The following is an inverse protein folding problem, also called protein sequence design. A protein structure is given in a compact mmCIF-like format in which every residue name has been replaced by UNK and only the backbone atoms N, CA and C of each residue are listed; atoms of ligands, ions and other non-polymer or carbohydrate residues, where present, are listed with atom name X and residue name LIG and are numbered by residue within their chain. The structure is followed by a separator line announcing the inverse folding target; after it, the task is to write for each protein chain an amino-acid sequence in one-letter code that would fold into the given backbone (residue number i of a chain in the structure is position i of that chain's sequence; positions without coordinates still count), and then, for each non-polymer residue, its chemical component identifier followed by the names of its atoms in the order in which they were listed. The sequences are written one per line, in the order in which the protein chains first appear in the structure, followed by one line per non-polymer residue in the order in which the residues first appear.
data_IF_164673187718
#
_entry.id   IF_164673187718
#
_cell.length_a   1.000
_cell.length_b   1.000
_cell.length_c   1.000
_cell.angle_alpha   90.00
_cell.angle_beta   90.00
_cell.angle_gamma   90.00
#
_symmetry.space_group_name_H-M   'P 1'
#
loop_
_entity.id
_entity.type
_entity.pdbx_description
1 polymer ?
2 non-polymer ?
3 non-polymer ?
4 water ?
#
# COMPACT_ATOMS: atom_id res chain seq x y z
N UNK A 1 -7.09 28.13 15.35
CA UNK A 1 -7.47 29.34 14.54
C UNK A 1 -8.35 29.02 13.36
N UNK A 2 -8.12 27.85 12.73
CA UNK A 2 -9.11 27.18 11.91
C UNK A 2 -9.89 26.09 12.67
N UNK A 3 -9.41 25.74 13.86
CA UNK A 3 -10.06 24.74 14.74
C UNK A 3 -11.54 25.07 14.92
N UNK A 4 -12.34 24.02 14.82
CA UNK A 4 -13.79 24.13 14.97
C UNK A 4 -14.54 24.76 13.83
N UNK A 5 -13.82 25.16 12.77
CA UNK A 5 -14.43 25.80 11.60
C UNK A 5 -14.11 25.04 10.33
N UNK A 6 -15.01 25.22 9.37
CA UNK A 6 -14.81 24.80 8.02
C UNK A 6 -13.52 25.41 7.43
N UNK A 7 -12.76 24.54 6.76
CA UNK A 7 -11.56 24.94 6.04
C UNK A 7 -11.92 24.85 4.55
N UNK A 8 -11.58 25.92 3.83
CA UNK A 8 -11.76 25.98 2.39
C UNK A 8 -10.43 25.65 1.82
N UNK A 9 -10.36 24.65 0.93
CA UNK A 9 -9.07 24.26 0.40
C UNK A 9 -9.24 23.52 -0.93
N UNK A 10 -8.13 23.14 -1.55
CA UNK A 10 -8.18 22.42 -2.80
C UNK A 10 -8.10 20.92 -2.60
N UNK A 11 -8.78 20.18 -3.45
CA UNK A 11 -8.66 18.70 -3.49
C UNK A 11 -8.86 18.26 -4.90
N UNK A 12 -8.40 17.04 -5.15
CA UNK A 12 -8.49 16.35 -6.42
C UNK A 12 -9.70 15.42 -6.35
N UNK A 13 -10.80 15.86 -6.93
CA UNK A 13 -12.06 15.14 -6.99
C UNK A 13 -12.20 14.38 -8.30
N UNK A 14 -12.60 13.13 -8.21
CA UNK A 14 -12.94 12.31 -9.32
C UNK A 14 -14.45 12.33 -9.32
N UNK A 15 -15.05 13.02 -10.30
CA UNK A 15 -16.52 13.17 -10.34
C UNK A 15 -17.20 11.96 -10.96
N UNK A 16 -16.45 11.20 -11.79
CA UNK A 16 -16.93 10.11 -12.62
C UNK A 16 -15.74 9.21 -12.98
N UNK A 17 -16.06 7.95 -13.24
CA UNK A 17 -15.12 6.98 -13.67
C UNK A 17 -14.47 7.41 -14.93
N UNK A 18 -13.33 6.81 -15.20
CA UNK A 18 -12.58 6.96 -16.41
C UNK A 18 -12.33 8.41 -16.82
N UNK A 19 -12.17 9.27 -15.85
CA UNK A 19 -11.92 10.67 -16.09
C UNK A 19 -10.70 11.11 -15.32
N UNK A 20 -10.05 12.20 -15.78
CA UNK A 20 -8.98 12.80 -14.99
C UNK A 20 -9.52 13.36 -13.69
N UNK A 21 -8.64 13.53 -12.71
CA UNK A 21 -8.99 14.19 -11.48
C UNK A 21 -9.19 15.66 -11.77
N UNK A 22 -10.11 16.32 -11.08
CA UNK A 22 -10.35 17.75 -11.22
C UNK A 22 -9.90 18.39 -9.93
N UNK A 23 -8.99 19.36 -10.02
CA UNK A 23 -8.58 20.12 -8.84
C UNK A 23 -9.69 21.11 -8.52
N UNK A 24 -10.38 20.98 -7.37
CA UNK A 24 -11.58 21.75 -7.07
C UNK A 24 -11.40 22.40 -5.74
N UNK A 25 -12.03 23.55 -5.54
CA UNK A 25 -12.12 24.12 -4.21
C UNK A 25 -13.16 23.31 -3.44
N UNK A 26 -12.83 22.86 -2.23
CA UNK A 26 -13.79 22.06 -1.47
C UNK A 26 -13.91 22.66 -0.11
N UNK A 27 -14.94 22.26 0.63
CA UNK A 27 -14.97 22.55 2.07
C UNK A 27 -14.84 21.28 2.92
N UNK A 28 -14.06 21.42 3.97
CA UNK A 28 -13.73 20.33 4.82
C UNK A 28 -14.28 20.70 6.20
N UNK A 29 -15.28 19.94 6.62
CA UNK A 29 -15.87 20.15 7.95
C UNK A 29 -14.87 19.91 9.08
N UNK A 30 -15.08 20.62 10.21
CA UNK A 30 -14.27 20.38 11.41
C UNK A 30 -14.45 18.92 11.94
N UNK A 31 -13.48 18.38 12.66
CA UNK A 31 -13.68 16.97 13.06
C UNK A 31 -14.74 16.77 14.16
N UNK A 32 -15.69 15.84 13.98
CA UNK A 32 -16.58 15.48 15.11
C UNK A 32 -15.85 14.64 16.23
N UNK A 33 -16.59 14.09 17.19
CA UNK A 33 -16.04 13.22 18.22
C UNK A 33 -15.27 12.09 17.60
N UNK A 34 -14.05 11.92 18.08
CA UNK A 34 -13.14 10.84 17.76
C UNK A 34 -12.69 10.90 16.31
N UNK A 35 -12.68 12.12 15.75
CA UNK A 35 -12.21 12.43 14.41
C UNK A 35 -11.05 13.40 14.48
N UNK A 36 -10.22 13.37 13.44
CA UNK A 36 -8.92 14.06 13.41
C UNK A 36 -8.77 14.76 12.05
N UNK A 37 -8.50 16.06 12.04
CA UNK A 37 -8.36 16.80 10.79
C UNK A 37 -6.86 17.02 10.57
N UNK A 38 -6.39 16.66 9.38
CA UNK A 38 -4.96 16.61 9.05
C UNK A 38 -4.72 17.50 7.83
N UNK A 39 -3.64 18.30 7.91
CA UNK A 39 -3.09 19.03 6.80
C UNK A 39 -2.10 18.11 6.15
N UNK A 40 -2.19 17.94 4.84
CA UNK A 40 -1.46 16.91 4.19
C UNK A 40 -0.15 17.52 3.82
N UNK A 41 0.92 16.74 4.00
CA UNK A 41 2.22 17.19 3.54
C UNK A 41 2.72 16.43 2.33
N UNK A 42 2.44 15.13 2.27
CA UNK A 42 2.74 14.38 1.06
C UNK A 42 1.90 13.14 0.89
N UNK A 43 1.74 12.72 -0.36
CA UNK A 43 0.91 11.56 -0.68
C UNK A 43 1.49 10.91 -1.89
N UNK A 44 1.63 9.59 -1.83
CA UNK A 44 2.09 8.84 -2.98
C UNK A 44 0.94 8.45 -3.89
N UNK A 45 1.27 8.16 -5.15
CA UNK A 45 0.30 7.66 -6.07
C UNK A 45 0.42 6.15 -6.14
N UNK A 46 -0.66 5.44 -5.78
CA UNK A 46 -0.65 3.95 -5.73
C UNK A 46 -1.52 3.38 -6.83
N UNK A 47 -1.20 2.16 -7.26
CA UNK A 47 -1.99 1.43 -8.22
C UNK A 47 -3.44 1.36 -7.77
N UNK A 48 -3.70 1.16 -6.47
CA UNK A 48 -5.08 1.07 -6.02
C UNK A 48 -5.88 2.34 -6.22
N UNK A 49 -5.24 3.51 -6.20
CA UNK A 49 -5.95 4.77 -6.48
C UNK A 49 -6.50 4.87 -7.92
N UNK A 50 -5.73 4.30 -8.83
CA UNK A 50 -6.07 4.14 -10.28
C UNK A 50 -7.20 3.10 -10.54
N UNK A 51 -7.24 2.06 -9.71
CA UNK A 51 -8.35 1.13 -9.79
C UNK A 51 -9.66 1.85 -9.53
N UNK A 52 -9.68 2.89 -8.68
CA UNK A 52 -10.88 3.70 -8.48
C UNK A 52 -11.26 4.43 -9.80
N UNK A 53 -10.27 4.97 -10.48
CA UNK A 53 -10.51 5.67 -11.77
C UNK A 53 -11.09 4.68 -12.81
N UNK A 54 -10.46 3.50 -12.98
CA UNK A 54 -10.91 2.45 -13.93
C UNK A 54 -12.27 1.87 -13.63
N UNK A 55 -12.80 2.13 -12.43
CA UNK A 55 -14.01 1.47 -11.97
C UNK A 55 -13.86 0.06 -11.42
N UNK A 56 -12.64 -0.45 -11.34
CA UNK A 56 -12.42 -1.82 -10.90
C UNK A 56 -12.46 -1.94 -9.37
N UNK A 57 -11.98 -0.90 -8.67
CA UNK A 57 -12.25 -0.78 -7.24
C UNK A 57 -13.55 -0.01 -7.07
N UNK A 58 -14.63 -0.76 -6.86
CA UNK A 58 -15.95 -0.14 -6.77
C UNK A 58 -16.07 0.59 -5.42
N UNK A 59 -16.37 1.87 -5.47
CA UNK A 59 -16.54 2.71 -4.28
C UNK A 59 -17.38 3.87 -4.75
N UNK A 60 -18.19 4.48 -3.87
CA UNK A 60 -19.08 5.55 -4.29
C UNK A 60 -18.40 6.79 -4.88
N UNK A 61 -19.03 7.38 -5.88
CA UNK A 61 -18.49 8.56 -6.54
C UNK A 61 -19.53 9.65 -6.45
N UNK A 62 -19.12 10.92 -6.51
CA UNK A 62 -17.78 11.47 -6.59
C UNK A 62 -16.96 11.16 -5.35
N UNK A 63 -15.64 11.07 -5.50
CA UNK A 63 -14.76 10.70 -4.40
C UNK A 63 -13.53 11.53 -4.43
N UNK A 64 -13.02 11.75 -3.24
CA UNK A 64 -11.61 12.14 -3.00
C UNK A 64 -10.79 10.91 -2.61
N UNK A 65 -9.94 10.47 -3.51
CA UNK A 65 -9.25 9.24 -3.33
C UNK A 65 -7.88 9.55 -2.66
N UNK A 66 -6.93 8.65 -2.76
CA UNK A 66 -5.65 8.75 -2.05
C UNK A 66 -5.66 8.04 -0.72
N UNK A 67 -4.64 7.27 -0.46
CA UNK A 67 -4.58 6.52 0.80
C UNK A 67 -3.17 6.23 1.27
N UNK A 68 -2.17 6.59 0.47
CA UNK A 68 -0.80 6.54 0.91
C UNK A 68 -0.33 7.99 1.14
N UNK A 69 -0.14 8.37 2.43
CA UNK A 69 0.15 9.78 2.77
C UNK A 69 0.73 10.00 4.16
N UNK A 70 1.25 11.21 4.37
CA UNK A 70 1.60 11.73 5.68
C UNK A 70 1.28 13.24 5.82
N UNK A 71 1.00 13.66 7.05
CA UNK A 71 0.89 15.10 7.32
C UNK A 71 0.96 15.48 8.80
N UNK A 72 0.34 16.62 9.11
CA UNK A 72 0.40 17.25 10.41
C UNK A 72 -1.03 17.44 10.91
N UNK A 73 -1.33 17.05 12.16
CA UNK A 73 -2.68 17.25 12.74
C UNK A 73 -3.03 18.78 12.86
N UNK A 74 -4.17 19.19 12.32
CA UNK A 74 -4.62 20.58 12.39
C UNK A 74 -5.46 20.72 13.61
N UNK A 75 -6.32 19.75 13.88
CA UNK A 75 -7.12 19.77 15.08
C UNK A 75 -7.76 18.40 15.37
N UNK A 76 -8.32 18.28 16.58
CA UNK A 76 -8.92 17.04 17.06
C UNK A 76 -10.31 17.30 17.59
N UNK A 77 -11.21 16.37 17.34
CA UNK A 77 -12.54 16.42 17.93
C UNK A 77 -12.48 15.99 19.39
N UNK A 78 -13.63 16.14 20.07
CA UNK A 78 -13.88 15.56 21.44
C UNK A 78 -13.37 14.12 21.60
N UNK A 79 -12.58 13.87 22.65
CA UNK A 79 -12.29 12.47 23.05
C UNK A 79 -11.13 11.78 22.35
N UNK A 80 -10.52 12.45 21.38
CA UNK A 80 -9.31 11.97 20.77
C UNK A 80 -8.22 12.00 21.81
N UNK A 81 -7.57 10.86 21.98
CA UNK A 81 -6.51 10.67 22.97
C UNK A 81 -5.20 10.34 22.34
N UNK A 82 -5.15 9.93 21.07
CA UNK A 82 -3.90 9.30 20.52
C UNK A 82 -2.99 10.21 19.68
N UNK A 83 -3.57 11.33 19.28
CA UNK A 83 -2.88 12.37 18.59
C UNK A 83 -3.36 13.74 19.14
N UNK A 84 -2.50 14.72 18.89
CA UNK A 84 -2.67 16.12 19.33
C UNK A 84 -2.33 17.11 18.19
N UNK A 85 -3.03 18.27 18.14
CA UNK A 85 -2.64 19.37 17.25
C UNK A 85 -1.14 19.40 17.15
N UNK A 86 -0.62 19.49 15.94
CA UNK A 86 0.85 19.54 15.71
C UNK A 86 1.55 18.21 15.44
N UNK A 87 0.95 17.09 15.81
CA UNK A 87 1.62 15.78 15.64
C UNK A 87 1.81 15.45 14.17
N UNK A 88 2.97 14.87 13.84
CA UNK A 88 3.18 14.21 12.54
C UNK A 88 2.45 12.84 12.53
N UNK A 89 1.61 12.64 11.49
CA UNK A 89 0.73 11.48 11.39
C UNK A 89 0.73 10.78 10.01
N UNK A 90 0.37 9.48 10.00
CA UNK A 90 0.11 8.67 8.76
C UNK A 90 -1.31 8.13 8.85
N UNK A 91 -2.20 8.52 7.90
CA UNK A 91 -3.54 7.93 7.84
C UNK A 91 -3.44 6.43 7.54
N UNK A 92 -4.34 5.65 8.13
CA UNK A 92 -4.31 4.18 8.02
C UNK A 92 -5.50 3.70 7.19
N UNK A 93 -5.27 3.37 5.91
CA UNK A 93 -6.36 2.87 5.06
C UNK A 93 -6.96 1.54 5.55
N UNK A 94 -6.16 0.75 6.24
CA UNK A 94 -6.69 -0.32 7.09
C UNK A 94 -6.70 0.16 8.55
N UNK A 95 -7.86 0.43 9.14
CA UNK A 95 -7.96 0.82 10.55
C UNK A 95 -7.47 -0.24 11.53
N UNK A 96 -7.38 0.17 12.80
CA UNK A 96 -7.17 -0.79 13.89
C UNK A 96 -8.07 -0.37 15.04
N UNK A 97 -9.35 -0.69 14.99
CA UNK A 97 -10.22 -0.33 16.10
C UNK A 97 -9.74 -0.89 17.47
N UNK A 98 -8.95 -1.97 17.47
CA UNK A 98 -8.46 -2.58 18.69
C UNK A 98 -9.49 -3.42 19.46
N UNK A 99 -10.74 -3.47 19.01
CA UNK A 99 -11.80 -4.15 19.71
C UNK A 99 -12.36 -5.39 19.02
N UNK A 100 -12.41 -5.39 17.68
CA UNK A 100 -13.07 -6.45 16.95
C UNK A 100 -12.26 -7.76 17.04
N UNK A 101 -12.84 -8.88 16.62
CA UNK A 101 -12.07 -10.15 16.81
C UNK A 101 -10.84 -10.19 15.93
N UNK A 102 -10.85 -9.41 14.82
CA UNK A 102 -9.63 -9.34 14.00
C UNK A 102 -8.52 -8.60 14.75
N UNK A 103 -8.83 -7.41 15.29
CA UNK A 103 -7.83 -6.66 16.03
C UNK A 103 -7.42 -7.46 17.27
N UNK A 104 -8.36 -8.12 17.96
CA UNK A 104 -7.97 -9.07 19.04
C UNK A 104 -7.08 -10.24 18.63
N UNK A 105 -7.05 -10.61 17.35
CA UNK A 105 -6.37 -11.82 16.92
C UNK A 105 -4.89 -11.56 16.68
N UNK A 106 -4.03 -12.38 17.31
CA UNK A 106 -2.60 -12.11 17.28
C UNK A 106 -1.91 -12.16 15.90
N UNK A 107 -2.58 -12.75 14.91
CA UNK A 107 -2.16 -12.80 13.52
C UNK A 107 -2.94 -11.89 12.55
N UNK A 108 -4.17 -11.49 12.88
CA UNK A 108 -5.03 -10.79 11.92
C UNK A 108 -4.83 -9.27 11.95
N UNK A 109 -4.97 -8.61 10.80
CA UNK A 109 -4.89 -7.15 10.71
C UNK A 109 -5.97 -6.49 9.91
N UNK A 110 -6.82 -7.26 9.25
CA UNK A 110 -7.89 -6.70 8.43
C UNK A 110 -9.16 -6.33 9.25
N UNK A 111 -8.99 -5.29 10.10
CA UNK A 111 -10.01 -4.78 11.03
C UNK A 111 -11.36 -4.70 10.36
N UNK A 112 -12.40 -5.12 11.08
CA UNK A 112 -13.73 -5.22 10.50
C UNK A 112 -14.38 -3.84 10.40
N UNK A 113 -13.75 -2.80 10.94
CA UNK A 113 -14.17 -1.43 10.70
C UNK A 113 -13.69 -0.92 9.34
N UNK A 114 -13.07 -1.75 8.51
CA UNK A 114 -12.54 -1.27 7.21
C UNK A 114 -13.64 -0.87 6.28
N UNK A 115 -13.36 -0.04 5.26
CA UNK A 115 -14.39 0.33 4.27
C UNK A 115 -14.02 -0.20 2.89
N UNK A 116 -13.26 -1.29 2.84
CA UNK A 116 -12.78 -1.89 1.60
C UNK A 116 -13.75 -2.96 1.14
N UNK A 117 -14.15 -3.85 2.06
CA UNK A 117 -15.01 -4.98 1.74
C UNK A 117 -16.32 -4.59 1.05
N UNK A 118 -17.05 -3.67 1.65
CA UNK A 118 -18.32 -3.19 1.15
C UNK A 118 -18.29 -1.65 1.26
N UNK A 119 -17.62 -0.98 0.32
CA UNK A 119 -17.38 0.46 0.50
C UNK A 119 -18.60 1.33 0.61
N UNK A 120 -18.64 2.15 1.65
CA UNK A 120 -19.64 3.20 1.83
C UNK A 120 -19.13 4.58 1.43
N UNK A 121 -17.81 4.78 1.50
CA UNK A 121 -17.23 6.08 1.19
C UNK A 121 -17.66 7.15 2.17
N UNK A 122 -17.63 6.82 3.46
CA UNK A 122 -17.95 7.75 4.55
C UNK A 122 -16.97 7.71 5.66
N UNK A 123 -17.17 8.60 6.62
CA UNK A 123 -16.57 8.48 7.93
C UNK A 123 -17.25 7.29 8.65
N UNK A 124 -16.69 6.82 9.78
CA UNK A 124 -17.31 5.71 10.54
C UNK A 124 -18.75 6.03 10.88
N UNK A 125 -19.08 7.30 11.11
CA UNK A 125 -20.47 7.63 11.42
C UNK A 125 -21.41 7.65 10.24
N UNK A 126 -21.00 7.14 9.08
CA UNK A 126 -21.85 7.15 7.91
C UNK A 126 -22.06 8.50 7.24
N UNK A 127 -21.29 9.55 7.57
CA UNK A 127 -21.42 10.85 6.85
C UNK A 127 -20.11 11.24 6.16
N UNK A 128 -20.16 12.36 5.41
CA UNK A 128 -19.01 12.94 4.74
C UNK A 128 -18.64 14.30 5.29
N UNK A 129 -17.33 14.52 5.50
CA UNK A 129 -16.79 15.80 5.86
C UNK A 129 -16.49 16.76 4.69
N UNK A 130 -16.78 16.34 3.45
CA UNK A 130 -16.39 17.05 2.26
C UNK A 130 -17.60 17.55 1.52
N UNK A 131 -17.60 18.82 1.14
CA UNK A 131 -18.49 19.34 0.09
C UNK A 131 -17.72 20.08 -1.01
N UNK A 132 -18.26 20.02 -2.22
CA UNK A 132 -17.77 20.82 -3.35
C UNK A 132 -18.90 21.69 -3.90
N UNK A 133 -18.88 22.97 -3.51
CA UNK A 133 -19.95 23.94 -3.85
C UNK A 133 -21.28 23.41 -3.30
N UNK A 134 -21.23 22.97 -2.04
CA UNK A 134 -22.38 22.34 -1.37
C UNK A 134 -22.81 20.90 -1.74
N UNK A 135 -22.27 20.34 -2.82
CA UNK A 135 -22.51 18.95 -3.14
C UNK A 135 -21.65 18.08 -2.18
N UNK A 136 -22.22 17.00 -1.61
CA UNK A 136 -21.37 16.04 -0.84
C UNK A 136 -20.39 15.24 -1.71
N UNK A 137 -19.15 15.04 -1.22
CA UNK A 137 -18.12 14.22 -1.88
C UNK A 137 -17.80 13.05 -0.96
N UNK A 138 -17.62 11.88 -1.54
CA UNK A 138 -17.39 10.66 -0.75
C UNK A 138 -15.94 10.63 -0.31
N UNK A 139 -15.69 10.01 0.84
CA UNK A 139 -14.35 9.62 1.34
C UNK A 139 -13.93 8.32 0.66
N UNK A 140 -12.67 7.96 0.85
CA UNK A 140 -12.10 6.76 0.31
C UNK A 140 -11.26 6.07 1.32
N UNK A 141 -11.62 4.83 1.61
CA UNK A 141 -10.94 4.00 2.63
C UNK A 141 -10.70 4.70 3.97
N UNK A 142 -11.61 5.61 4.33
CA UNK A 142 -11.46 6.44 5.53
C UNK A 142 -10.23 7.33 5.61
N UNK A 143 -9.57 7.59 4.48
CA UNK A 143 -8.34 8.37 4.43
C UNK A 143 -8.57 9.62 3.54
N UNK A 144 -8.73 9.45 2.22
CA UNK A 144 -8.93 10.56 1.27
C UNK A 144 -7.76 11.56 1.32
N UNK A 145 -6.61 11.15 0.80
CA UNK A 145 -5.40 11.88 1.02
C UNK A 145 -5.05 12.86 -0.11
N UNK A 146 -5.80 12.88 -1.21
CA UNK A 146 -5.62 13.77 -2.33
C UNK A 146 -6.37 15.06 -2.03
N UNK A 147 -6.08 15.64 -0.87
CA UNK A 147 -6.71 16.86 -0.44
C UNK A 147 -5.75 17.59 0.47
N UNK A 148 -5.78 18.93 0.39
CA UNK A 148 -4.90 19.69 1.23
C UNK A 148 -5.19 19.39 2.66
N UNK A 149 -6.47 19.18 2.95
CA UNK A 149 -6.93 18.77 4.28
C UNK A 149 -7.89 17.60 4.23
N UNK A 150 -7.82 16.74 5.24
CA UNK A 150 -8.72 15.60 5.39
C UNK A 150 -9.13 15.40 6.85
N UNK A 151 -10.27 14.73 7.04
CA UNK A 151 -10.73 14.28 8.37
C UNK A 151 -10.72 12.76 8.33
N UNK A 152 -10.08 12.14 9.31
CA UNK A 152 -10.14 10.69 9.47
C UNK A 152 -10.65 10.31 10.90
N UNK A 153 -11.25 9.13 10.99
CA UNK A 153 -11.59 8.53 12.28
C UNK A 153 -10.28 8.25 13.02
N UNK A 154 -10.31 8.41 14.32
CA UNK A 154 -9.13 8.16 15.18
C UNK A 154 -8.49 6.75 14.97
N UNK A 155 -9.36 5.77 14.73
CA UNK A 155 -8.88 4.39 14.42
C UNK A 155 -8.14 4.28 13.10
N UNK A 156 -8.31 5.30 12.22
CA UNK A 156 -7.52 5.38 10.98
C UNK A 156 -6.35 6.36 11.02
N UNK A 157 -5.74 6.58 12.18
CA UNK A 157 -4.50 7.40 12.19
C UNK A 157 -3.45 7.00 13.22
N UNK A 158 -2.18 7.19 12.88
CA UNK A 158 -1.04 6.87 13.72
C UNK A 158 -0.05 8.04 13.83
N UNK A 159 0.38 8.32 15.08
CA UNK A 159 1.36 9.34 15.41
C UNK A 159 2.71 8.79 15.16
N UNK A 160 3.55 9.55 14.47
CA UNK A 160 4.90 9.11 14.15
C UNK A 160 5.95 10.10 14.69
N UNK A 161 7.22 9.72 14.62
CA UNK A 161 8.34 10.52 15.04
C UNK A 161 8.17 11.98 14.58
N UNK A 162 8.10 12.88 15.55
CA UNK A 162 8.05 14.31 15.29
C UNK A 162 9.16 14.82 14.37
N UNK A 163 10.25 14.08 14.22
CA UNK A 163 11.36 14.44 13.30
C UNK A 163 11.36 13.74 11.91
N UNK A 164 10.29 13.03 11.54
CA UNK A 164 10.29 12.28 10.26
C UNK A 164 10.21 13.23 9.07
N UNK A 165 10.94 12.93 7.95
CA UNK A 165 10.73 13.59 6.64
C UNK A 165 9.44 13.05 5.99
N UNK A 166 8.37 13.84 6.03
CA UNK A 166 7.04 13.34 5.61
C UNK A 166 7.02 12.99 4.12
N UNK A 167 7.71 13.78 3.33
CA UNK A 167 7.90 13.48 1.91
C UNK A 167 8.42 12.04 1.63
N UNK A 168 9.04 11.38 2.61
CA UNK A 168 9.55 9.99 2.45
C UNK A 168 8.75 8.95 3.16
N UNK A 169 8.43 9.21 4.41
CA UNK A 169 7.78 8.21 5.23
C UNK A 169 6.31 8.02 4.88
N UNK A 170 5.76 8.89 4.02
CA UNK A 170 4.43 8.67 3.45
C UNK A 170 4.27 7.27 2.79
N UNK A 171 5.36 6.75 2.23
CA UNK A 171 5.40 5.37 1.63
C UNK A 171 5.02 4.24 2.59
N UNK A 172 5.15 4.51 3.88
CA UNK A 172 4.78 3.59 4.92
C UNK A 172 3.24 3.50 5.04
N UNK A 173 2.52 4.40 4.39
CA UNK A 173 1.08 4.37 4.40
C UNK A 173 0.49 3.33 3.49
N UNK A 174 1.28 2.85 2.54
CA UNK A 174 0.87 1.71 1.74
C UNK A 174 1.96 0.90 1.14
N UNK A 175 2.64 1.48 0.16
CA UNK A 175 3.45 0.72 -0.77
C UNK A 175 4.62 -0.07 -0.17
N UNK A 176 5.34 0.62 0.73
CA UNK A 176 6.46 0.05 1.42
C UNK A 176 6.02 -1.00 2.44
N UNK A 177 5.14 -0.60 3.35
CA UNK A 177 4.67 -1.48 4.38
C UNK A 177 4.11 -2.79 3.76
N UNK A 178 3.32 -2.67 2.70
CA UNK A 178 2.72 -3.79 2.01
C UNK A 178 3.78 -4.77 1.50
N UNK A 179 4.75 -4.28 0.77
CA UNK A 179 5.85 -5.11 0.33
C UNK A 179 6.67 -5.72 1.46
N UNK A 180 7.20 -4.84 2.28
CA UNK A 180 8.11 -5.20 3.36
C UNK A 180 7.52 -6.20 4.34
N UNK A 181 6.26 -5.95 4.73
CA UNK A 181 5.45 -6.84 5.59
C UNK A 181 5.22 -8.22 4.98
N UNK A 182 4.84 -8.24 3.70
CA UNK A 182 4.74 -9.49 2.94
C UNK A 182 5.92 -10.44 3.21
N UNK A 183 7.14 -9.89 3.28
CA UNK A 183 8.35 -10.71 3.50
C UNK A 183 8.47 -11.03 4.97
N UNK A 184 8.63 -9.95 5.73
CA UNK A 184 9.02 -9.94 7.14
C UNK A 184 7.93 -10.47 8.05
N UNK A 185 6.69 -10.25 7.67
CA UNK A 185 5.53 -10.52 8.54
C UNK A 185 4.64 -11.67 8.05
N UNK A 186 4.31 -11.71 6.76
CA UNK A 186 3.30 -12.65 6.27
C UNK A 186 3.99 -13.95 5.96
N UNK A 187 5.00 -13.90 5.10
CA UNK A 187 5.82 -15.04 4.78
C UNK A 187 6.81 -15.41 5.90
N UNK A 188 7.27 -14.44 6.70
CA UNK A 188 8.28 -14.71 7.73
C UNK A 188 9.48 -15.39 7.11
N UNK A 189 10.08 -14.66 6.18
CA UNK A 189 11.23 -15.15 5.46
C UNK A 189 12.30 -15.46 6.53
N UNK A 190 13.01 -16.58 6.35
CA UNK A 190 14.07 -17.00 7.28
C UNK A 190 15.44 -16.77 6.65
N UNK A 191 16.46 -16.74 7.49
CA UNK A 191 17.87 -16.61 7.08
C UNK A 191 18.38 -17.78 6.21
N UNK A 192 19.24 -17.49 5.24
CA UNK A 192 19.73 -18.47 4.32
C UNK A 192 18.74 -18.88 3.25
N UNK A 193 17.46 -18.46 3.36
CA UNK A 193 16.41 -18.84 2.38
C UNK A 193 16.66 -18.30 0.99
N UNK A 194 15.96 -18.90 0.02
CA UNK A 194 15.93 -18.50 -1.38
C UNK A 194 14.51 -17.97 -1.64
N UNK A 195 14.44 -16.73 -2.15
CA UNK A 195 13.17 -16.05 -2.39
C UNK A 195 13.06 -15.72 -3.85
N UNK A 196 11.83 -15.64 -4.36
CA UNK A 196 11.57 -15.26 -5.75
C UNK A 196 10.50 -14.18 -5.68
N UNK A 197 10.73 -13.07 -6.42
CA UNK A 197 9.80 -11.93 -6.38
C UNK A 197 9.32 -11.66 -7.78
N UNK A 198 8.03 -11.89 -8.03
CA UNK A 198 7.43 -11.69 -9.34
C UNK A 198 6.85 -10.28 -9.38
N UNK A 199 7.55 -9.38 -10.06
CA UNK A 199 7.18 -7.96 -10.20
C UNK A 199 8.12 -7.06 -9.46
N UNK A 200 8.81 -6.17 -10.20
CA UNK A 200 9.81 -5.28 -9.62
C UNK A 200 9.48 -3.78 -9.72
N UNK A 201 8.21 -3.41 -9.58
CA UNK A 201 7.76 -2.02 -9.26
C UNK A 201 8.01 -1.80 -7.79
N UNK A 202 7.36 -0.80 -7.23
CA UNK A 202 7.69 -0.25 -5.91
C UNK A 202 7.40 -1.24 -4.83
N UNK A 203 6.25 -1.92 -4.94
CA UNK A 203 5.87 -2.87 -3.93
C UNK A 203 6.81 -4.11 -4.02
N UNK A 204 7.20 -4.54 -5.23
CA UNK A 204 8.20 -5.64 -5.35
C UNK A 204 9.56 -5.30 -4.77
N UNK A 205 10.00 -4.07 -5.00
CA UNK A 205 11.27 -3.62 -4.44
C UNK A 205 11.22 -3.67 -2.92
N UNK A 206 10.10 -3.29 -2.39
CA UNK A 206 9.86 -3.39 -0.97
C UNK A 206 9.85 -4.83 -0.43
N UNK A 207 9.39 -5.77 -1.22
CA UNK A 207 9.46 -7.22 -0.81
C UNK A 207 10.96 -7.60 -0.72
N UNK A 208 11.72 -7.20 -1.73
CA UNK A 208 13.17 -7.50 -1.79
C UNK A 208 13.85 -6.97 -0.53
N UNK A 209 13.56 -5.71 -0.18
CA UNK A 209 14.05 -5.11 1.05
C UNK A 209 13.68 -5.91 2.34
N UNK A 210 12.46 -6.41 2.42
CA UNK A 210 12.07 -7.22 3.56
C UNK A 210 12.78 -8.59 3.61
N UNK A 211 12.99 -9.19 2.45
CA UNK A 211 13.69 -10.46 2.30
C UNK A 211 15.15 -10.29 2.72
N UNK A 212 15.76 -9.16 2.36
CA UNK A 212 17.14 -8.85 2.73
C UNK A 212 17.24 -8.60 4.23
N UNK A 213 16.30 -7.83 4.77
CA UNK A 213 16.26 -7.62 6.20
C UNK A 213 16.13 -8.91 6.98
N UNK A 214 15.38 -9.86 6.43
CA UNK A 214 15.18 -11.18 7.04
C UNK A 214 16.38 -12.10 6.88
N UNK A 215 17.35 -11.75 6.04
CA UNK A 215 18.59 -12.49 5.93
C UNK A 215 18.56 -13.59 4.88
N UNK A 216 17.82 -13.36 3.79
CA UNK A 216 17.67 -14.34 2.76
C UNK A 216 19.03 -14.43 2.18
N UNK A 217 19.41 -15.62 1.71
CA UNK A 217 20.68 -15.82 1.02
C UNK A 217 20.56 -15.53 -0.48
N UNK A 218 19.39 -15.81 -1.06
CA UNK A 218 19.17 -15.56 -2.48
C UNK A 218 17.81 -14.89 -2.65
N UNK A 219 17.80 -13.81 -3.42
CA UNK A 219 16.59 -13.06 -3.76
C UNK A 219 16.57 -12.93 -5.26
N UNK A 220 15.74 -13.75 -5.90
CA UNK A 220 15.61 -13.83 -7.34
C UNK A 220 14.52 -12.85 -7.82
N UNK A 221 14.93 -11.78 -8.52
CA UNK A 221 13.98 -10.86 -9.16
C UNK A 221 13.42 -11.34 -10.50
N UNK A 222 12.10 -11.30 -10.65
CA UNK A 222 11.48 -11.71 -11.88
C UNK A 222 10.64 -10.60 -12.49
N UNK A 223 10.98 -10.14 -13.69
CA UNK A 223 10.16 -9.18 -14.38
C UNK A 223 10.46 -9.27 -15.87
N UNK A 224 9.48 -8.94 -16.69
CA UNK A 224 9.68 -8.91 -18.14
C UNK A 224 10.35 -7.64 -18.60
N UNK A 225 10.42 -6.62 -17.76
CA UNK A 225 11.12 -5.39 -18.10
C UNK A 225 12.52 -5.32 -17.48
N UNK A 226 13.52 -5.65 -18.31
CA UNK A 226 14.96 -5.54 -18.00
C UNK A 226 15.37 -4.30 -17.24
N UNK A 227 14.81 -3.15 -17.61
CA UNK A 227 15.18 -1.84 -17.03
C UNK A 227 14.93 -1.78 -15.56
N UNK A 228 14.03 -2.64 -15.09
CA UNK A 228 13.73 -2.76 -13.67
C UNK A 228 14.82 -3.46 -12.84
N UNK A 229 15.81 -4.08 -13.50
CA UNK A 229 16.71 -5.04 -12.78
C UNK A 229 17.77 -4.33 -11.90
N UNK A 230 18.37 -3.23 -12.40
CA UNK A 230 19.41 -2.51 -11.66
C UNK A 230 18.95 -2.11 -10.29
N UNK A 231 17.83 -1.42 -10.24
CA UNK A 231 17.30 -1.02 -8.94
C UNK A 231 16.93 -2.22 -8.02
N UNK A 232 16.52 -3.32 -8.62
CA UNK A 232 16.26 -4.56 -7.81
C UNK A 232 17.53 -5.08 -7.13
N UNK A 233 18.64 -5.05 -7.86
CA UNK A 233 19.92 -5.53 -7.31
C UNK A 233 20.48 -4.53 -6.32
N UNK A 234 20.27 -3.28 -6.64
CA UNK A 234 20.67 -2.20 -5.78
C UNK A 234 19.96 -2.32 -4.43
N UNK A 235 18.69 -2.75 -4.40
CA UNK A 235 18.04 -2.95 -3.10
C UNK A 235 18.11 -4.38 -2.45
N UNK A 236 18.76 -5.34 -3.11
CA UNK A 236 19.01 -6.60 -2.44
C UNK A 236 18.91 -7.86 -3.24
N UNK A 237 18.43 -7.77 -4.47
CA UNK A 237 18.29 -8.95 -5.32
C UNK A 237 19.67 -9.43 -5.75
N UNK A 238 19.83 -10.76 -5.68
CA UNK A 238 21.04 -11.46 -6.03
C UNK A 238 21.10 -11.73 -7.50
N UNK A 239 19.96 -11.96 -8.13
CA UNK A 239 19.88 -12.30 -9.55
C UNK A 239 18.55 -11.76 -10.08
N UNK A 240 18.46 -11.55 -11.38
CA UNK A 240 17.27 -11.18 -12.02
C UNK A 240 17.04 -12.02 -13.27
N UNK A 241 15.76 -12.35 -13.48
CA UNK A 241 15.34 -13.22 -14.55
C UNK A 241 14.21 -12.58 -15.37
N UNK A 242 14.38 -12.52 -16.68
CA UNK A 242 13.30 -12.10 -17.63
C UNK A 242 12.73 -13.32 -18.33
N UNK A 243 11.42 -13.62 -18.11
CA UNK A 243 10.89 -14.83 -18.68
C UNK A 243 10.89 -14.93 -20.19
N UNK A 244 10.98 -13.77 -20.85
CA UNK A 244 10.99 -13.69 -22.31
C UNK A 244 12.31 -14.13 -22.91
N UNK A 245 13.36 -14.17 -22.08
CA UNK A 245 14.66 -14.70 -22.45
C UNK A 245 14.66 -16.23 -22.57
N UNK A 246 13.64 -16.90 -21.99
CA UNK A 246 13.62 -18.35 -21.90
C UNK A 246 12.73 -19.01 -22.89
N UNK A 247 13.02 -20.28 -23.17
CA UNK A 247 12.20 -21.11 -24.05
C UNK A 247 11.32 -22.05 -23.27
N UNK A 248 11.51 -22.12 -21.97
CA UNK A 248 10.71 -23.00 -21.13
C UNK A 248 9.92 -22.19 -20.12
N UNK A 249 8.88 -22.80 -19.51
CA UNK A 249 8.12 -22.00 -18.54
C UNK A 249 8.98 -21.57 -17.36
N UNK A 250 8.65 -20.42 -16.83
CA UNK A 250 9.46 -19.77 -15.80
C UNK A 250 9.49 -20.53 -14.48
N UNK A 251 8.43 -21.24 -14.07
CA UNK A 251 8.52 -22.01 -12.82
C UNK A 251 9.52 -23.19 -12.89
N UNK A 252 9.74 -23.71 -14.09
CA UNK A 252 10.70 -24.79 -14.33
C UNK A 252 12.13 -24.23 -14.22
N UNK A 253 12.32 -23.08 -14.85
CA UNK A 253 13.54 -22.30 -14.75
C UNK A 253 13.89 -22.00 -13.31
N UNK A 254 12.90 -21.60 -12.51
CA UNK A 254 13.14 -21.21 -11.13
C UNK A 254 13.33 -22.43 -10.23
N UNK A 255 12.61 -23.50 -10.52
CA UNK A 255 12.77 -24.78 -9.80
C UNK A 255 14.20 -25.32 -10.05
N UNK A 256 14.60 -25.42 -11.31
CA UNK A 256 16.00 -25.78 -11.64
C UNK A 256 16.99 -24.88 -10.92
N UNK A 257 16.84 -23.55 -11.05
CA UNK A 257 17.77 -22.57 -10.45
C UNK A 257 17.90 -22.74 -8.97
N UNK A 258 16.83 -23.13 -8.29
CA UNK A 258 16.84 -23.26 -6.83
C UNK A 258 17.02 -24.70 -6.37
N UNK A 259 17.45 -25.59 -7.28
CA UNK A 259 17.63 -27.01 -6.95
C UNK A 259 16.37 -27.61 -6.26
N UNK A 260 15.23 -27.44 -6.95
CA UNK A 260 13.97 -28.09 -6.59
C UNK A 260 12.94 -27.22 -5.87
N UNK A 261 13.03 -25.90 -6.05
CA UNK A 261 11.99 -24.98 -5.65
C UNK A 261 12.46 -24.00 -4.60
N UNK A 262 11.88 -22.80 -4.59
CA UNK A 262 12.27 -21.75 -3.63
C UNK A 262 11.61 -21.96 -2.30
N UNK A 263 12.17 -21.35 -1.26
CA UNK A 263 11.49 -21.31 0.05
C UNK A 263 10.27 -20.38 0.07
N UNK A 264 10.39 -19.22 -0.56
CA UNK A 264 9.31 -18.22 -0.50
C UNK A 264 9.21 -17.55 -1.80
N UNK A 265 8.00 -17.47 -2.34
CA UNK A 265 7.77 -16.73 -3.55
C UNK A 265 6.68 -15.67 -3.31
N UNK A 266 6.72 -14.61 -4.11
CA UNK A 266 5.83 -13.47 -3.92
C UNK A 266 5.30 -13.02 -5.25
N UNK A 267 3.98 -13.01 -5.43
CA UNK A 267 3.38 -12.45 -6.60
C UNK A 267 3.06 -10.98 -6.29
N UNK A 268 3.70 -10.05 -6.98
CA UNK A 268 3.41 -8.66 -6.63
C UNK A 268 2.76 -7.89 -7.78
N UNK A 269 2.59 -8.53 -8.93
CA UNK A 269 2.07 -7.85 -10.12
C UNK A 269 0.54 -7.85 -10.19
N UNK A 270 -0.12 -8.86 -9.63
CA UNK A 270 -1.57 -8.99 -9.65
C UNK A 270 -2.16 -9.69 -10.87
N UNK A 271 -1.43 -10.67 -11.43
CA UNK A 271 -1.97 -11.39 -12.57
C UNK A 271 -2.19 -12.83 -12.24
N UNK A 272 -3.26 -13.39 -12.77
CA UNK A 272 -3.74 -14.72 -12.37
C UNK A 272 -2.77 -15.84 -12.76
N UNK A 273 -2.14 -15.70 -13.91
CA UNK A 273 -1.21 -16.72 -14.38
C UNK A 273 0.06 -16.72 -13.53
N UNK A 274 0.59 -15.52 -13.25
CA UNK A 274 1.79 -15.38 -12.42
C UNK A 274 1.54 -15.80 -11.00
N UNK A 275 0.29 -15.70 -10.52
CA UNK A 275 -0.02 -16.21 -9.17
C UNK A 275 0.22 -17.71 -9.04
N UNK A 276 -0.12 -18.45 -10.08
CA UNK A 276 -0.08 -19.92 -10.07
C UNK A 276 1.36 -20.34 -10.28
N UNK A 277 1.97 -19.66 -11.24
CA UNK A 277 3.42 -19.76 -11.46
C UNK A 277 4.24 -19.62 -10.18
N UNK A 278 4.01 -18.52 -9.47
CA UNK A 278 4.67 -18.23 -8.21
C UNK A 278 4.48 -19.36 -7.20
N UNK A 279 3.25 -19.83 -7.06
CA UNK A 279 3.00 -20.94 -6.16
C UNK A 279 3.77 -22.22 -6.59
N UNK A 280 3.77 -22.52 -7.88
CA UNK A 280 4.39 -23.77 -8.42
C UNK A 280 5.89 -23.77 -8.25
N UNK A 281 6.52 -22.61 -8.40
CA UNK A 281 7.99 -22.52 -8.32
C UNK A 281 8.51 -22.66 -6.87
N UNK A 282 7.64 -22.59 -5.87
CA UNK A 282 8.10 -22.83 -4.50
C UNK A 282 8.18 -24.36 -4.20
N UNK A 283 9.07 -24.71 -3.26
CA UNK A 283 9.38 -26.11 -3.00
C UNK A 283 8.12 -26.86 -2.55
N UNK A 284 7.87 -28.02 -3.19
CA UNK A 284 6.63 -28.77 -3.03
C UNK A 284 6.24 -29.17 -1.63
N UNK A 285 7.22 -29.44 -0.78
CA UNK A 285 7.02 -29.91 0.62
C UNK A 285 6.89 -28.86 1.72
N UNK A 286 7.60 -27.74 1.57
CA UNK A 286 7.63 -26.73 2.60
C UNK A 286 7.64 -25.27 2.02
N UNK A 287 7.63 -25.10 0.70
CA UNK A 287 7.38 -23.78 0.04
C UNK A 287 6.18 -22.99 0.57
N UNK A 288 6.31 -21.66 0.55
CA UNK A 288 5.27 -20.71 0.91
C UNK A 288 5.16 -19.70 -0.27
N UNK A 289 3.94 -19.44 -0.76
CA UNK A 289 3.77 -18.38 -1.75
C UNK A 289 2.81 -17.36 -1.16
N UNK A 290 3.16 -16.08 -1.34
CA UNK A 290 2.36 -14.95 -0.86
C UNK A 290 1.88 -14.07 -2.01
N UNK A 291 0.59 -13.87 -2.02
CA UNK A 291 -0.11 -13.02 -2.97
C UNK A 291 -0.14 -11.61 -2.38
N UNK A 292 0.48 -10.66 -3.09
CA UNK A 292 0.58 -9.23 -2.64
C UNK A 292 -0.37 -8.31 -3.41
N UNK A 293 -0.31 -8.31 -4.74
CA UNK A 293 -1.19 -7.43 -5.54
C UNK A 293 -2.45 -8.19 -5.96
N UNK A 294 -3.52 -7.47 -6.31
CA UNK A 294 -4.66 -8.12 -7.01
C UNK A 294 -5.15 -7.25 -8.17
N UNK A 295 -5.93 -7.82 -9.11
CA UNK A 295 -6.77 -6.94 -9.93
C UNK A 295 -8.19 -6.96 -9.34
N UNK A 296 -8.71 -5.82 -8.78
CA UNK A 296 -10.05 -5.86 -8.11
C UNK A 296 -11.27 -6.26 -9.01
N UNK A 297 -11.07 -6.28 -10.33
CA UNK A 297 -12.00 -6.89 -11.31
C UNK A 297 -11.61 -8.33 -11.66
N UNK A 298 -11.30 -9.12 -10.64
CA UNK A 298 -10.68 -10.42 -10.89
C UNK A 298 -11.68 -11.50 -11.30
N UNK A 299 -11.32 -12.19 -12.38
CA UNK A 299 -11.90 -13.50 -12.73
C UNK A 299 -11.36 -14.46 -11.67
N UNK A 300 -11.77 -15.71 -11.76
CA UNK A 300 -11.09 -16.79 -11.08
C UNK A 300 -9.78 -17.23 -11.73
N UNK A 301 -8.84 -17.71 -10.92
CA UNK A 301 -7.67 -18.39 -11.48
C UNK A 301 -8.01 -19.85 -11.52
N UNK A 302 -7.19 -20.60 -12.22
CA UNK A 302 -7.37 -21.98 -12.33
C UNK A 302 -6.10 -22.61 -11.86
N UNK A 303 -6.19 -23.48 -10.85
CA UNK A 303 -5.01 -24.17 -10.32
C UNK A 303 -5.29 -25.61 -9.96
N UNK A 304 -4.24 -26.41 -9.95
CA UNK A 304 -4.34 -27.79 -9.53
C UNK A 304 -4.07 -27.94 -8.03
N UNK A 305 -5.08 -28.41 -7.29
CA UNK A 305 -4.88 -28.60 -5.85
C UNK A 305 -3.75 -29.57 -5.44
N UNK A 306 -3.19 -30.38 -6.35
CA UNK A 306 -2.00 -31.20 -5.99
C UNK A 306 -0.79 -30.36 -5.60
N UNK A 307 -0.72 -29.13 -6.09
CA UNK A 307 0.35 -28.18 -5.74
C UNK A 307 0.30 -27.97 -4.24
N UNK A 308 -0.89 -27.95 -3.60
CA UNK A 308 -0.99 -27.78 -2.18
C UNK A 308 -0.85 -29.08 -1.38
N UNK A 309 -1.36 -30.18 -1.93
CA UNK A 309 -1.36 -31.48 -1.22
C UNK A 309 0.04 -32.00 -0.89
N UNK A 310 1.05 -31.61 -1.63
CA UNK A 310 2.42 -32.02 -1.27
C UNK A 310 2.96 -31.32 0.01
N UNK A 311 2.42 -30.18 0.38
CA UNK A 311 2.88 -29.44 1.54
C UNK A 311 3.03 -27.94 1.33
N UNK A 312 2.74 -27.41 0.15
CA UNK A 312 2.77 -25.93 -0.01
C UNK A 312 1.69 -25.19 0.82
N UNK A 313 1.99 -23.92 1.05
CA UNK A 313 1.21 -22.98 1.82
C UNK A 313 1.08 -21.77 0.88
N UNK A 314 -0.17 -21.36 0.67
CA UNK A 314 -0.55 -20.25 -0.19
C UNK A 314 -1.32 -19.26 0.67
N UNK A 315 -0.96 -17.99 0.56
CA UNK A 315 -1.60 -16.98 1.38
C UNK A 315 -1.51 -15.60 0.82
N UNK A 316 -2.43 -14.75 1.22
CA UNK A 316 -2.37 -13.32 0.92
C UNK A 316 -2.49 -12.47 2.17
N UNK A 317 -2.36 -11.16 1.99
CA UNK A 317 -2.71 -10.21 3.06
C UNK A 317 -2.96 -8.80 2.47
N UNK A 318 -3.53 -7.96 3.32
CA UNK A 318 -3.64 -6.50 3.11
C UNK A 318 -2.64 -5.85 4.05
N UNK A 319 -2.00 -4.79 3.57
CA UNK A 319 -1.08 -3.96 4.33
C UNK A 319 0.11 -4.68 4.95
N UNK A 320 0.58 -5.67 4.25
CA UNK A 320 1.74 -6.43 4.66
C UNK A 320 1.55 -7.29 5.87
N UNK A 321 0.31 -7.63 6.22
CA UNK A 321 0.09 -8.33 7.52
C UNK A 321 0.09 -7.46 8.77
N UNK A 322 0.43 -6.19 8.64
CA UNK A 322 0.75 -5.37 9.83
C UNK A 322 -0.47 -4.86 10.49
N UNK A 323 -0.58 -4.98 11.83
CA UNK A 323 -1.65 -4.32 12.55
C UNK A 323 -1.27 -2.85 12.43
N UNK A 324 -2.16 -2.05 11.89
CA UNK A 324 -1.70 -0.78 11.28
C UNK A 324 -1.18 0.27 12.28
N UNK A 325 -2.01 0.59 13.27
CA UNK A 325 -1.65 1.60 14.30
C UNK A 325 -0.48 1.13 15.16
N UNK A 326 -0.47 -0.16 15.52
CA UNK A 326 0.69 -0.72 16.23
C UNK A 326 1.96 -0.58 15.43
N UNK A 327 1.91 -0.83 14.13
CA UNK A 327 3.16 -1.06 13.37
C UNK A 327 3.71 0.18 12.68
N UNK A 328 2.82 1.05 12.21
CA UNK A 328 3.23 2.25 11.42
C UNK A 328 4.34 3.08 12.13
N UNK A 329 4.14 3.38 13.45
CA UNK A 329 5.17 4.14 14.19
C UNK A 329 6.54 3.46 14.31
N UNK A 330 6.55 2.12 14.42
CA UNK A 330 7.82 1.36 14.58
C UNK A 330 8.56 1.29 13.27
N UNK A 331 7.78 1.14 12.19
CA UNK A 331 8.34 1.25 10.83
C UNK A 331 8.98 2.61 10.59
N UNK A 332 8.30 3.69 11.00
CA UNK A 332 8.94 5.03 10.93
C UNK A 332 10.15 5.07 11.86
N UNK A 333 10.03 4.55 13.08
CA UNK A 333 11.21 4.49 13.97
C UNK A 333 12.40 3.77 13.33
N UNK A 334 12.13 2.64 12.67
CA UNK A 334 13.15 1.89 11.96
C UNK A 334 13.84 2.68 10.85
N UNK A 335 13.03 3.33 9.99
CA UNK A 335 13.56 4.27 9.00
C UNK A 335 14.45 5.33 9.67
N UNK A 336 14.00 5.83 10.81
CA UNK A 336 14.68 6.93 11.52
C UNK A 336 16.00 6.41 12.09
N UNK A 337 15.96 5.21 12.65
CA UNK A 337 17.16 4.45 13.04
C UNK A 337 17.98 3.86 11.88
N UNK A 338 17.70 4.30 10.65
CA UNK A 338 18.35 3.84 9.40
C UNK A 338 18.46 2.32 9.14
N UNK A 339 17.54 1.54 9.69
CA UNK A 339 17.45 0.11 9.36
C UNK A 339 17.07 -0.21 7.89
N UNK A 340 16.57 0.78 7.12
CA UNK A 340 16.28 0.63 5.67
C UNK A 340 16.07 2.01 5.02
N UNK A 341 16.40 2.11 3.73
CA UNK A 341 16.32 3.36 2.96
C UNK A 341 15.10 3.36 2.03
N UNK A 342 14.39 4.49 1.96
CA UNK A 342 13.21 4.67 1.10
C UNK A 342 13.49 5.42 -0.17
N UNK A 343 14.60 6.14 -0.24
CA UNK A 343 14.90 6.90 -1.45
C UNK A 343 14.97 6.09 -2.73
N UNK A 344 15.45 4.81 -2.70
CA UNK A 344 15.46 4.02 -3.93
C UNK A 344 14.09 3.83 -4.64
N UNK A 345 13.00 3.91 -3.89
CA UNK A 345 11.63 3.80 -4.41
C UNK A 345 11.10 5.11 -5.03
N UNK A 346 11.66 6.28 -4.65
CA UNK A 346 11.10 7.53 -5.11
C UNK A 346 11.78 7.98 -6.41
N UNK A 347 11.07 7.82 -7.51
CA UNK A 347 11.61 8.16 -8.80
C UNK A 347 11.09 9.54 -9.31
N UNK A 348 9.93 10.00 -8.87
CA UNK A 348 9.34 11.25 -9.35
C UNK A 348 8.70 11.99 -8.19
N UNK A 349 8.88 13.32 -8.13
CA UNK A 349 8.20 14.16 -7.11
C UNK A 349 7.56 15.34 -7.80
N UNK A 350 6.25 15.53 -7.60
CA UNK A 350 5.48 16.56 -8.28
C UNK A 350 4.66 17.33 -7.27
N UNK A 351 4.38 18.64 -7.55
CA UNK A 351 3.41 19.32 -6.79
C UNK A 351 2.04 18.62 -7.00
N UNK A 352 1.28 18.61 -5.94
CA UNK A 352 -0.09 18.09 -5.92
C UNK A 352 -0.94 18.47 -7.10
N UNK A 353 -0.83 19.71 -7.58
CA UNK A 353 -1.69 20.17 -8.67
C UNK A 353 -1.41 19.43 -9.99
N UNK A 354 -0.27 18.79 -10.14
CA UNK A 354 0.00 17.98 -11.33
C UNK A 354 -0.30 16.47 -11.12
N UNK A 355 -1.34 16.18 -10.34
CA UNK A 355 -1.72 14.80 -10.02
C UNK A 355 -1.96 13.97 -11.28
N UNK A 356 -2.62 14.56 -12.25
CA UNK A 356 -2.95 13.83 -13.46
C UNK A 356 -1.71 13.36 -14.20
N UNK A 357 -0.70 14.23 -14.26
CA UNK A 357 0.62 13.85 -14.74
C UNK A 357 1.22 12.65 -14.05
N UNK A 358 1.13 12.63 -12.72
CA UNK A 358 1.63 11.52 -11.93
C UNK A 358 0.93 10.23 -12.25
N UNK A 359 -0.37 10.28 -12.44
CA UNK A 359 -1.06 9.05 -12.80
C UNK A 359 -0.59 8.55 -14.19
N UNK A 360 -0.33 9.49 -15.11
CA UNK A 360 0.23 9.12 -16.44
C UNK A 360 1.53 8.36 -16.28
N UNK A 361 2.42 8.88 -15.41
CA UNK A 361 3.69 8.16 -15.12
C UNK A 361 3.38 6.76 -14.58
N UNK A 362 2.38 6.64 -13.71
CA UNK A 362 2.00 5.32 -13.14
C UNK A 362 1.46 4.39 -14.25
N UNK A 363 0.47 4.88 -15.01
CA UNK A 363 -0.15 4.09 -16.05
C UNK A 363 0.81 3.61 -17.12
N UNK A 364 1.83 4.41 -17.40
CA UNK A 364 2.81 4.09 -18.41
C UNK A 364 3.92 3.15 -17.95
N UNK A 365 4.10 2.96 -16.65
CA UNK A 365 5.28 2.23 -16.17
C UNK A 365 6.60 3.04 -16.06
N UNK A 366 6.57 4.35 -16.28
CA UNK A 366 7.80 5.15 -16.24
C UNK A 366 8.32 5.45 -14.80
N UNK A 367 7.44 5.42 -13.79
CA UNK A 367 7.86 5.66 -12.40
C UNK A 367 7.75 4.39 -11.56
N UNK A 368 8.56 4.32 -10.52
CA UNK A 368 8.40 3.36 -9.45
C UNK A 368 7.40 3.90 -8.40
N UNK A 369 7.57 5.16 -8.01
CA UNK A 369 6.64 5.86 -7.16
C UNK A 369 6.73 7.37 -7.41
N UNK A 370 5.59 7.99 -7.67
CA UNK A 370 5.51 9.43 -7.67
C UNK A 370 4.96 9.90 -6.30
N UNK A 371 5.67 10.83 -5.70
CA UNK A 371 5.22 11.51 -4.48
C UNK A 371 4.71 12.91 -4.86
N UNK A 372 3.48 13.20 -4.44
CA UNK A 372 2.93 14.51 -4.54
C UNK A 372 3.07 15.37 -3.29
N UNK A 373 3.60 16.60 -3.45
CA UNK A 373 3.87 17.54 -2.35
C UNK A 373 2.92 18.72 -2.29
N UNK A 374 2.46 19.04 -1.09
CA UNK A 374 1.44 20.06 -0.93
C UNK A 374 2.10 21.40 -0.73
X LIG B 1 -2.13 1.03 -1.88
X LIG C 1 -10.83 -3.88 14.54
X LIG D 1 -4.01 -0.55 -1.64
X LIG D 1 -3.93 -1.89 -1.87
X LIG D 1 -5.06 -2.74 -1.69
X LIG D 1 -6.25 -2.20 -1.22
X LIG D 1 -2.37 -3.71 -2.79
X LIG D 1 -1.10 -4.05 -3.29
X LIG D 1 -0.15 -3.05 -3.45
X LIG D 1 -0.41 -1.72 -3.08
X LIG D 1 -1.65 -1.43 -2.57
X LIG D 1 -2.62 -2.37 -2.40
X LIG D 1 -6.34 -0.85 -0.95
X LIG D 1 -5.22 -0.03 -1.14
#
# INVERSE_FOLDING_TARGET
STAGKVIKCKAAVLWEEKKPFSIEEVEVAPPKAHEVRIKMVATGICRSDDHVVSGTLVTPLPVIAGHEAAGIVESIGEGVTTVRPGDKVIPLFTPQCGKCRVCKHPEGNFCLKNDLSMPRGTMQDGTSRFTCRGKPIHHFLGTSTFSQYTVVDEISVAKIDAASPLEKVCLIGCGFSTGYGSAVKVAKVTQGSTCAVFGLGGVGLSVIMGCKAAGAARIIGVDINKDKFAKAKEVGATECVNPQDYKKPIQEVLTEMSNGGVDFSFEVIGRLDTMVTALSCCQEAYGVSVIVGVPPDSQNLSMNPMLLLSGRTWKGAIFGGFKSKDSVPKLVADFMAKKFALDPLITHVLPFEKINEGFDLLRSGESIRTILTF
ZN ZN
ZN ZN
0BP N1 C2 C3 C4 C12 C11 C10 C9 N8 C7 C5 C6
#
